data_IF_826448340206
#
_entry.id   IF_826448340206
#
_cell.length_a   1.000
_cell.length_b   1.000
_cell.length_c   1.000
_cell.angle_alpha   90.00
_cell.angle_beta   90.00
_cell.angle_gamma   90.00
#
_symmetry.space_group_name_H-M   'P 1'
#
loop_
_entity.id
_entity.type
_entity.pdbx_description
1 polymer ?
#
# COMPACT_ATOMS: atom_id res chain seq x y z
N UNK A 1 -16.49 0.72 -2.35
CA UNK A 1 -15.36 -0.03 -2.01
C UNK A 1 -14.42 0.83 -1.01
N UNK A 2 -14.00 -0.58 -0.10
CA UNK A 2 -13.07 0.26 1.40
C UNK A 2 -11.85 -0.38 1.02
N UNK A 3 -11.15 0.49 1.56
CA UNK A 3 -9.95 -0.09 1.61
C UNK A 3 -9.04 -0.53 2.73
N UNK A 4 -8.12 -1.45 2.75
CA UNK A 4 -7.82 -2.14 3.89
C UNK A 4 -7.51 -1.03 5.02
N UNK A 5 -6.85 0.19 4.36
CA UNK A 5 -6.31 1.13 5.35
C UNK A 5 -7.69 1.37 6.51
N UNK A 6 -8.77 1.34 5.59
CA UNK A 6 -9.77 2.29 6.49
C UNK A 6 -10.65 1.37 7.46
N UNK A 7 -10.23 -0.28 6.69
CA UNK A 7 -10.92 -1.49 7.40
C UNK A 7 -9.87 -1.87 8.88
N UNK A 8 -8.42 -1.11 8.62
CA UNK A 8 -7.64 -1.27 9.61
C UNK A 8 -8.09 -0.44 10.90
N UNK A 9 -8.10 0.98 10.31
CA UNK A 9 -8.98 1.74 11.27
C UNK A 9 -9.92 2.17 12.37
N UNK A 10 -10.71 1.42 11.46
CA UNK A 10 -12.24 1.10 12.18
C UNK A 10 -11.83 -0.30 12.93
N UNK A 11 -11.03 -1.27 12.98
CA UNK A 11 -11.79 -2.65 13.57
C UNK A 11 -10.56 -2.53 14.51
N UNK A 12 -9.15 -1.82 14.89
CA UNK A 12 -8.30 -1.77 15.56
C UNK A 12 -8.33 -0.91 16.62
N UNK A 13 -8.79 -1.02 18.00
CA UNK A 13 -8.81 -0.13 19.40
C UNK A 13 -7.65 0.89 19.12
N UNK A 14 -6.17 0.31 18.85
CA UNK A 14 -5.41 1.33 19.04
C UNK A 14 -4.99 1.98 17.67
N UNK A 15 -5.48 2.25 16.55
CA UNK A 15 -5.03 2.79 15.77
C UNK A 15 -4.74 3.84 15.24
N UNK A 16 -6.11 4.68 16.24
CA UNK A 16 -5.80 5.85 16.74
C UNK A 16 -4.70 6.54 17.48
N UNK A 17 -4.49 5.59 18.34
CA UNK A 17 -3.06 6.23 19.49
C UNK A 17 -2.04 5.58 18.82
N UNK A 18 -1.76 4.52 17.73
CA UNK A 18 -0.70 4.16 17.19
C UNK A 18 0.08 5.63 16.07
N UNK A 19 -1.21 6.14 15.42
CA UNK A 19 -1.30 6.87 14.50
C UNK A 19 -0.93 8.16 15.11
N UNK A 20 -1.31 8.96 16.15
CA UNK A 20 -0.98 9.75 16.82
C UNK A 20 0.71 9.54 17.04
N UNK A 21 1.40 8.57 18.11
CA UNK A 21 2.41 8.47 18.34
C UNK A 21 3.36 8.37 17.38
N UNK A 22 3.01 7.94 15.91
CA UNK A 22 4.11 8.11 14.70
C UNK A 22 4.13 9.40 14.29
N UNK A 23 3.04 10.65 14.16
CA UNK A 23 3.04 11.80 13.98
C UNK A 23 4.09 12.87 14.97
N UNK A 24 3.70 12.64 16.10
CA UNK A 24 4.35 13.33 17.59
C UNK A 24 5.46 12.81 17.55
N UNK A 25 6.18 11.96 17.55
CA UNK A 25 7.90 11.24 17.58
C UNK A 25 8.25 11.92 16.34
N UNK A 26 9.66 12.69 17.19
CA UNK A 26 10.65 12.95 16.41
C UNK A 26 11.42 12.14 15.70
N UNK A 27 11.89 10.55 16.77
CA UNK A 27 12.39 9.26 16.41
C UNK A 27 11.42 8.39 16.22
N UNK A 28 11.84 7.82 15.44
CA UNK A 28 11.13 6.37 15.03
C UNK A 28 10.81 5.00 15.85
N UNK A 29 12.19 5.46 16.37
CA UNK A 29 12.52 4.12 17.20
C UNK A 29 11.34 4.35 18.08
N UNK A 30 11.50 5.52 19.05
CA UNK A 30 10.66 6.00 20.29
C UNK A 30 9.36 5.55 20.18
N UNK A 31 8.63 6.06 18.93
CA UNK A 31 7.40 5.85 18.64
C UNK A 31 7.22 4.27 18.35
N UNK A 32 8.11 3.46 17.90
CA UNK A 32 8.08 1.94 17.99
C UNK A 32 7.72 1.62 19.41
N UNK A 33 9.01 2.12 20.19
CA UNK A 33 8.95 1.41 21.62
C UNK A 33 7.35 1.79 22.32
N UNK A 34 7.16 3.03 22.22
CA UNK A 34 5.37 3.49 23.04
C UNK A 34 4.55 2.40 22.31
N UNK A 35 4.19 2.23 20.28
CA UNK A 35 3.26 1.43 19.81
C UNK A 35 3.32 -0.09 19.98
N UNK A 36 4.57 -0.62 21.02
CA UNK A 36 4.36 -1.84 21.19
C UNK A 36 3.76 -2.08 22.73
N UNK A 37 4.53 -1.09 23.33
CA UNK A 37 4.00 -0.96 24.96
C UNK A 37 1.99 -0.90 24.74
N UNK A 38 1.40 -0.15 24.05
CA UNK A 38 0.02 0.36 23.89
C UNK A 38 -0.57 -1.13 23.22
N UNK A 39 0.21 -1.71 22.03
CA UNK A 39 -0.16 -3.21 21.80
C UNK A 39 -0.42 -4.28 22.54
N UNK A 40 0.43 -4.27 23.55
CA UNK A 40 0.89 -5.43 24.22
C UNK A 40 -0.15 -5.54 25.18
N UNK A 41 -0.51 -4.21 25.85
CA UNK A 41 -1.79 -4.08 26.66
C UNK A 41 -2.70 -4.56 26.42
N UNK A 42 -3.45 -4.20 25.29
CA UNK A 42 -4.16 -4.49 24.30
C UNK A 42 -4.57 -6.04 24.08
N UNK A 43 -3.74 -6.52 23.71
CA UNK A 43 -3.10 -7.90 23.55
C UNK A 43 -3.23 -9.31 25.18
N UNK A 44 -2.70 -8.10 26.29
CA UNK A 44 -2.53 -9.10 27.61
C UNK A 44 -4.56 -9.06 27.53
N UNK A 45 -5.28 -7.73 27.62
CA UNK A 45 -6.30 -7.77 27.58
C UNK A 45 -7.25 -8.62 27.23
N UNK A 46 -6.68 -9.06 25.72
CA UNK A 46 -7.70 -9.73 24.98
C UNK A 46 -7.50 -11.50 25.08
N UNK A 47 -6.30 -11.84 25.78
CA UNK A 47 -5.32 -13.02 26.28
C UNK A 47 -6.59 -13.71 27.37
N UNK A 48 -7.15 -12.44 28.08
CA UNK A 48 -7.97 -13.15 29.47
C UNK A 48 -9.20 -13.69 28.95
N UNK A 49 -9.63 -14.07 27.73
CA UNK A 49 -10.77 -14.26 26.98
C UNK A 49 -10.43 -15.42 26.12
N UNK A 50 -9.63 -15.00 25.48
CA UNK A 50 -9.44 -15.98 24.09
C UNK A 50 -7.41 -16.73 24.33
N UNK A 51 -7.17 -17.60 23.40
CA UNK A 51 -5.77 -17.93 22.96
C UNK A 51 -5.36 -16.98 21.64
N UNK A 52 -4.49 -16.47 22.30
CA UNK A 52 -3.96 -15.65 21.11
C UNK A 52 -2.49 -16.37 20.33
N UNK A 53 -2.31 -16.84 18.92
CA UNK A 53 -1.06 -17.37 18.48
C UNK A 53 -0.23 -16.47 17.82
N UNK A 54 0.87 -16.46 18.04
CA UNK A 54 2.16 -16.36 18.52
C UNK A 54 2.42 -15.32 17.12
N UNK A 55 1.69 -16.18 15.55
CA UNK A 55 1.70 -15.33 14.38
C UNK A 55 0.94 -14.40 14.51
N UNK A 56 -0.28 -14.39 15.05
CA UNK A 56 -1.07 -13.52 15.26
C UNK A 56 -0.81 -12.00 15.68
N UNK A 57 0.42 -12.04 16.79
CA UNK A 57 1.10 -11.02 17.69
C UNK A 57 1.90 -10.30 16.77
N UNK A 58 2.57 -11.25 16.00
CA UNK A 58 3.93 -11.02 15.32
C UNK A 58 3.23 -10.33 14.19
N UNK A 59 2.17 -10.58 13.45
CA UNK A 59 1.01 -9.81 11.59
C UNK A 59 1.04 -8.50 12.46
N UNK A 60 0.36 -8.10 14.11
CA UNK A 60 -0.86 -7.17 14.52
C UNK A 60 0.76 -6.08 14.73
N UNK A 61 1.80 -6.45 15.49
CA UNK A 61 3.05 -5.74 15.44
C UNK A 61 3.23 -4.95 14.29
N UNK A 62 3.34 -6.07 13.44
CA UNK A 62 3.87 -5.08 12.08
C UNK A 62 3.35 -4.29 11.21
N UNK A 63 1.54 -4.88 11.33
CA UNK A 63 0.44 -4.05 10.60
C UNK A 63 0.33 -2.66 11.39
N UNK A 64 0.55 -2.86 12.86
CA UNK A 64 0.65 -1.42 13.43
C UNK A 64 1.79 -0.48 13.20
N UNK A 65 3.35 -1.30 13.05
CA UNK A 65 3.96 -0.14 12.49
C UNK A 65 3.80 0.58 11.00
N UNK A 66 3.44 -0.63 10.35
CA UNK A 66 3.08 -0.43 8.93
C UNK A 66 2.16 0.72 9.12
N UNK A 67 0.99 0.49 10.02
CA UNK A 67 -0.01 1.53 9.76
C UNK A 67 0.66 3.59 10.44
N UNK A 68 1.54 2.66 11.51
CA UNK A 68 2.43 4.24 12.03
C UNK A 68 3.23 4.77 10.87
N UNK A 69 3.49 4.13 10.31
CA UNK A 69 4.80 5.07 9.29
C UNK A 69 3.60 5.27 8.04
N UNK A 70 2.86 4.91 7.66
CA UNK A 70 1.79 5.16 7.20
C UNK A 70 1.20 6.82 7.36
N UNK A 71 0.45 6.88 8.39
CA UNK A 71 -0.22 7.95 8.81
C UNK A 71 0.81 9.08 9.17
N UNK A 72 2.35 8.84 9.50
CA UNK A 72 3.53 9.43 9.71
C UNK A 72 3.01 10.79 8.18
N UNK A 73 3.19 9.62 7.01
CA UNK A 73 3.41 10.31 5.87
C UNK A 73 2.53 10.81 4.75
N UNK A 74 1.39 10.94 5.66
CA UNK A 74 0.34 11.50 5.16
C UNK A 74 -1.19 10.69 4.40
N UNK A 75 -1.19 9.57 4.97
CA UNK A 75 -2.27 8.10 4.71
C UNK A 75 -2.07 8.61 3.11
N UNK A 76 -1.29 8.23 2.56
CA UNK A 76 -1.33 8.25 1.27
C UNK A 76 -1.43 6.92 0.64
N UNK A 77 -2.71 6.86 -0.45
CA UNK A 77 -3.36 5.67 -0.87
C UNK A 77 -2.67 6.03 -2.30
N UNK A 78 -2.26 4.76 -3.14
CA UNK A 78 -2.30 4.76 -4.53
C UNK A 78 -3.13 3.69 -5.35
N UNK A 79 -3.60 3.71 -6.29
CA UNK A 79 -4.66 2.37 -6.28
C UNK A 79 -4.43 2.07 -7.71
N UNK A 80 -3.85 1.24 -8.36
CA UNK A 80 -3.72 0.65 -9.62
C UNK A 80 -5.44 0.88 -10.14
N UNK A 81 -5.49 1.87 -11.40
CA UNK A 81 -6.78 1.68 -11.84
C UNK A 81 -7.05 0.29 -12.86
N UNK A 82 -8.29 -0.37 -12.48
CA UNK A 82 -8.99 -1.61 -13.37
C UNK A 82 -8.09 -2.01 -14.58
N UNK A 83 -8.20 -1.06 -15.51
CA UNK A 83 -7.43 -1.72 -16.88
C UNK A 83 -5.88 -2.20 -16.48
N UNK A 84 -5.25 -1.29 -15.67
CA UNK A 84 -3.81 -1.47 -15.61
C UNK A 84 -3.73 -2.11 -14.48
N UNK A 85 -4.36 -2.78 -13.18
CA UNK A 85 -3.77 -3.64 -12.11
C UNK A 85 -4.51 -5.19 -13.50
N UNK A 86 -5.51 -5.20 -14.57
CA UNK A 86 -5.31 -6.32 -15.04
C UNK A 86 -4.57 -6.70 -15.86
N UNK A 87 -3.74 -5.48 -16.73
CA UNK A 87 -2.49 -5.77 -17.50
C UNK A 87 -1.32 -6.08 -16.87
N UNK A 88 -1.46 -5.73 -15.41
CA UNK A 88 -0.02 -5.65 -14.50
C UNK A 88 -0.28 -7.58 -14.09
N UNK A 89 -1.40 -8.22 -13.78
CA UNK A 89 -1.74 -9.51 -13.71
C UNK A 89 -1.16 -10.37 -14.89
N UNK A 90 -1.43 -9.61 -15.91
CA UNK A 90 -0.68 -10.56 -17.26
C UNK A 90 0.77 -10.31 -17.92
N UNK A 91 1.49 -9.34 -16.60
CA UNK A 91 2.77 -8.88 -16.98
C UNK A 91 3.74 -9.72 -15.83
N UNK A 92 4.66 -10.26 -16.79
CA UNK A 92 5.76 -10.93 -15.67
C UNK A 92 6.32 -10.78 -14.94
N UNK A 93 6.15 -11.08 -13.47
CA UNK A 93 7.04 -9.76 -12.26
C UNK A 93 8.33 -9.71 -12.76
N UNK A 94 8.62 -8.84 -12.27
CA UNK A 94 10.12 -8.23 -12.31
C UNK A 94 11.39 -9.06 -11.82
N UNK A 95 12.72 -9.14 -12.76
CA UNK A 95 13.33 -10.12 -11.98
C UNK A 95 14.24 -9.15 -10.77
N UNK A 96 13.89 -7.53 -10.80
CA UNK A 96 14.79 -6.88 -10.42
C UNK A 96 14.13 -5.60 -10.22
N UNK A 97 13.67 -5.07 -8.62
CA UNK A 97 13.64 -3.85 -8.70
C UNK A 97 14.46 -2.63 -9.24
N UNK A 98 13.90 -1.38 -10.13
CA UNK A 98 14.23 -0.71 -10.17
C UNK A 98 15.40 -0.26 -9.53
N UNK A 99 16.53 0.23 -10.20
CA UNK A 99 17.56 0.57 -9.20
C UNK A 99 17.72 2.13 -8.54
N UNK A 100 16.78 2.79 -9.05
CA UNK A 100 16.00 4.33 -8.30
C UNK A 100 14.50 4.02 -8.32
N UNK A 101 14.05 4.36 -7.44
CA UNK A 101 12.47 4.53 -6.90
C UNK A 101 11.73 5.54 -7.13
N UNK A 102 10.72 5.86 -7.89
CA UNK A 102 9.53 7.01 -7.71
C UNK A 102 8.49 6.65 -6.81
N UNK A 103 8.57 6.87 -5.30
CA UNK A 103 7.50 6.78 -4.09
C UNK A 103 6.59 8.18 -4.16
N UNK A 104 5.29 7.76 -4.32
CA UNK A 104 4.73 8.89 -3.80
C UNK A 104 4.40 9.32 -2.61
N UNK A 105 5.22 8.53 -1.61
CA UNK A 105 5.77 8.99 -0.68
C UNK A 105 6.77 8.10 0.13
N UNK A 106 7.18 8.47 1.40
CA UNK A 106 8.06 7.31 1.75
C UNK A 106 7.36 6.49 2.59
N UNK A 107 6.20 6.32 3.09
CA UNK A 107 5.07 5.31 3.28
C UNK A 107 4.26 5.39 2.72
N UNK A 108 3.13 4.46 2.05
CA UNK A 108 1.97 4.63 1.42
C UNK A 108 1.18 3.32 1.52
N UNK A 109 -0.19 3.02 1.11
CA UNK A 109 -0.70 2.19 0.90
C UNK A 109 -0.92 1.74 -0.80
N UNK A 110 -0.41 0.68 -1.04
CA UNK A 110 -0.79 0.22 -2.70
C UNK A 110 -1.95 -0.84 -2.73
N UNK A 111 -2.88 0.09 -3.14
CA UNK A 111 -3.96 -1.21 -3.55
C UNK A 111 -4.10 -1.66 -4.73
N UNK A 112 -4.50 -2.85 -5.46
CA UNK A 112 -4.68 -3.60 -6.19
C UNK A 112 -5.80 -4.26 -6.09
N UNK A 113 -6.95 -3.68 -7.21
CA UNK A 113 -8.01 -4.18 -7.03
C UNK A 113 -8.82 -5.78 -7.60
N UNK A 114 -9.19 -6.18 -6.47
CA UNK A 114 -9.99 -7.57 -6.85
C UNK A 114 -8.54 -8.71 -5.73
N UNK A 115 -7.75 -7.92 -5.49
CA UNK A 115 -6.58 -8.75 -4.67
C UNK A 115 -6.04 -8.35 -3.36
N UNK A 116 -5.84 -6.89 -3.21
CA UNK A 116 -5.79 -6.36 -1.37
C UNK A 116 -4.86 -5.46 -1.78
N UNK A 117 -3.72 -5.39 -1.01
CA UNK A 117 -3.03 -4.25 -1.15
C UNK A 117 -1.60 -4.48 -0.46
N UNK A 118 -0.80 -3.55 -0.03
CA UNK A 118 0.29 -3.44 0.22
C UNK A 118 0.22 -2.20 1.47
N UNK A 119 0.74 -2.03 2.25
CA UNK A 119 1.86 -1.01 3.26
C UNK A 119 2.94 -1.12 2.91
N UNK A 120 3.62 -0.03 1.97
CA UNK A 120 4.31 -0.01 1.39
C UNK A 120 5.43 1.49 2.64
N UNK A 121 6.81 1.17 3.03
CA UNK A 121 7.31 2.04 3.76
C UNK A 121 8.89 1.41 3.50
N UNK A 122 9.30 2.70 2.76
CA UNK A 122 11.03 3.18 2.21
C UNK A 122 11.68 3.11 2.85
N UNK A 123 12.87 2.22 3.07
CA UNK A 123 13.97 2.49 4.08
C UNK A 123 15.53 2.69 3.00
N UNK A 124 15.56 4.19 2.59
CA UNK A 124 16.67 4.42 1.92
C UNK A 124 18.27 4.20 2.28
N UNK A 125 18.29 4.22 3.52
CA UNK A 125 19.33 4.11 4.14
C UNK A 125 20.02 2.73 3.73
N UNK A 126 18.95 1.47 3.49
CA UNK A 126 19.52 0.35 3.78
C UNK A 126 19.11 0.07 2.37
N UNK A 127 18.54 0.92 1.48
CA UNK A 127 17.59 0.56 -0.14
C UNK A 127 17.27 -0.43 0.10
N UNK A 128 16.23 -0.67 1.29
CA UNK A 128 14.79 -1.65 1.36
C UNK A 128 13.18 -1.17 1.25
N UNK A 129 12.46 -2.01 0.99
CA UNK A 129 10.92 -1.75 1.00
C UNK A 129 10.40 -3.39 1.68
N UNK A 130 9.99 -2.46 3.20
CA UNK A 130 9.03 -3.03 3.94
C UNK A 130 7.50 -3.28 3.44
N UNK A 131 7.44 -4.67 2.88
CA UNK A 131 5.88 -4.62 2.07
C UNK A 131 5.20 -5.33 3.42
N UNK A 132 3.59 -5.17 3.67
CA UNK A 132 2.87 -5.33 4.33
C UNK A 132 1.50 -5.91 3.83
N UNK A 133 1.72 -7.28 2.79
CA UNK A 133 0.70 -7.18 1.98
C UNK A 133 -0.78 -8.03 3.21
N UNK A 134 -1.78 -7.30 2.25
CA UNK A 134 -3.21 -7.48 3.21
C UNK A 134 -3.90 -7.89 1.51
N UNK A 135 -5.03 -8.69 2.27
CA UNK A 135 -5.45 -9.90 1.48
C UNK A 135 -7.02 -8.72 0.86
N UNK A 136 -7.51 -8.80 0.05
CA UNK A 136 -8.58 -8.27 -0.32
C UNK A 136 -9.88 -9.20 0.83
N UNK A 137 -10.83 -8.26 1.51
CA UNK A 137 -11.89 -8.58 2.53
C UNK A 137 -11.07 -8.67 3.92
N UNK A 138 -9.87 -7.85 3.52
CA UNK A 138 -9.31 -7.59 5.42
C UNK A 138 -9.46 -7.17 6.25
N UNK A 139 -9.98 -7.73 7.59
CA UNK A 139 -10.70 -7.51 8.47
C UNK A 139 -12.32 -7.34 8.39
N UNK A 140 -12.62 -8.81 8.21
CA UNK A 140 -14.47 -8.91 7.59
C UNK A 140 -15.51 -8.28 8.68
N UNK A 141 -16.29 -7.78 8.64
CA UNK A 141 -17.38 -8.15 9.58
C UNK A 141 -17.58 -8.84 10.19
N UNK A 142 -17.59 -8.52 12.20
CA UNK A 142 -17.82 -9.49 12.81
C UNK A 142 -16.76 -10.56 12.70
N UNK A 143 -15.84 -10.38 12.60
CA UNK A 143 -14.48 -11.36 12.66
C UNK A 143 -13.70 -10.74 13.96
N UNK A 144 -13.30 -11.83 14.80
CA UNK A 144 -12.14 -10.97 16.13
C UNK A 144 -10.95 -10.94 15.16
N UNK A 145 -10.20 -9.71 15.19
CA UNK A 145 -9.17 -9.34 14.43
C UNK A 145 -7.77 -9.91 14.55
N UNK A 146 -8.10 -10.65 15.83
CA UNK A 146 -6.75 -11.57 16.90
C UNK A 146 -7.21 -12.78 16.22
N UNK A 147 -8.27 -12.89 14.93
CA UNK A 147 -8.14 -14.62 14.44
C UNK A 147 -7.83 -14.55 13.05
N UNK A 148 -7.43 -12.95 12.42
CA UNK A 148 -7.16 -13.17 11.10
C UNK A 148 -6.32 -12.91 11.16
N UNK A 149 -4.88 -13.80 11.19
CA UNK A 149 -3.56 -13.65 11.02
C UNK A 149 -3.33 -14.38 9.36
N UNK A 150 -3.94 -15.10 9.12
CA UNK A 150 -3.95 -15.31 7.88
C UNK A 150 -4.08 -14.48 6.40
N UNK A 151 -4.64 -12.87 6.97
CA UNK A 151 -4.56 -12.07 5.86
C UNK A 151 -3.85 -11.36 5.94
N UNK A 152 -2.41 -11.58 6.31
CA UNK A 152 -1.13 -10.98 6.32
C UNK A 152 -0.20 -11.44 6.07
N UNK A 153 0.52 -10.61 5.15
CA UNK A 153 2.02 -11.81 4.95
C UNK A 153 3.55 -10.39 4.71
N UNK A 154 4.43 -10.70 5.59
CA UNK A 154 5.50 -9.45 5.75
C UNK A 154 6.57 -10.29 4.63
N UNK A 155 6.93 -9.41 3.61
CA UNK A 155 8.12 -9.16 2.93
C UNK A 155 9.15 -7.84 2.90
N UNK A 156 10.44 -8.11 2.88
CA UNK A 156 11.39 -7.47 2.38
C UNK A 156 11.91 -7.84 1.34
N UNK A 157 12.01 -6.50 0.43
CA UNK A 157 13.11 -6.56 -0.66
C UNK A 157 14.12 -5.10 -0.84
N UNK A 158 15.01 -5.92 -1.02
CA UNK A 158 16.30 -5.02 -1.46
C UNK A 158 16.55 -4.73 -2.81
N UNK A 159 17.21 -3.45 -3.16
CA UNK A 159 17.29 -2.85 -4.24
C UNK A 159 18.27 -2.07 -4.51
N UNK A 160 19.42 -2.09 -5.29
CA UNK A 160 19.39 -3.01 -6.86
C UNK A 160 19.71 -4.42 -6.13
N UNK A 161 19.04 -5.09 -6.84
CA UNK A 161 19.04 -6.52 -6.83
C UNK A 161 18.08 -7.56 -6.99
N UNK A 162 18.55 -9.29 -7.15
CA UNK A 162 17.37 -9.51 -7.58
C UNK A 162 16.38 -10.10 -6.87
N UNK A 163 15.11 -10.44 -7.43
CA UNK A 163 14.11 -10.57 -6.31
C UNK A 163 14.35 -12.23 -6.23
N UNK A 164 14.17 -12.71 -6.87
CA UNK A 164 13.94 -14.45 -7.10
C UNK A 164 14.27 -14.82 -5.76
N UNK A 165 15.97 -15.14 -5.55
CA UNK A 165 16.15 -15.00 -3.65
C UNK A 165 15.43 -15.06 -2.76
N UNK A 166 15.37 -13.66 -3.12
CA UNK A 166 14.95 -12.72 -1.89
C UNK A 166 12.98 -13.32 -1.62
N UNK A 167 12.25 -13.55 -2.58
CA UNK A 167 11.24 -13.66 -2.50
C UNK A 167 10.95 -15.22 -1.93
N UNK A 168 12.14 -16.54 -2.46
CA UNK A 168 11.87 -17.78 -2.29
C UNK A 168 10.95 -18.53 -0.71
N UNK A 169 11.06 -17.68 0.06
CA UNK A 169 10.47 -18.05 1.46
C UNK A 169 9.07 -17.88 1.19
N UNK A 170 8.24 -16.90 0.61
CA UNK A 170 7.02 -16.29 0.43
C UNK A 170 6.16 -17.34 -0.06
N UNK A 171 4.91 -17.72 1.17
CA UNK A 171 4.48 -18.82 0.86
C UNK A 171 3.16 -18.74 -0.85
N UNK A 172 2.94 -20.03 -1.38
CA UNK A 172 2.15 -19.57 -2.63
C UNK A 172 0.80 -19.02 -3.22
N UNK A 173 0.01 -18.84 -2.08
CA UNK A 173 -0.79 -18.15 -1.89
C UNK A 173 -0.68 -16.37 -1.49
N UNK A 174 0.47 -15.98 -1.67
CA UNK A 174 0.31 -14.18 -1.58
C UNK A 174 1.80 -14.27 -3.08
N UNK A 175 2.06 -15.10 -3.70
CA UNK A 175 2.69 -14.44 -4.71
C UNK A 175 2.15 -13.70 -5.91
N UNK A 176 0.49 -14.13 -6.15
CA UNK A 176 -0.15 -13.18 -6.67
C UNK A 176 -0.12 -11.80 -6.60
N UNK A 177 -0.57 -11.48 -5.22
CA UNK A 177 -0.75 -10.41 -5.04
C UNK A 177 0.63 -9.41 -4.61
N UNK A 178 1.23 -10.18 -4.45
CA UNK A 178 2.80 -9.85 -4.33
C UNK A 178 3.83 -9.22 -5.66
N UNK A 179 3.36 -9.79 -6.42
CA UNK A 179 3.68 -9.76 -8.33
C UNK A 179 2.70 -8.36 -8.74
N UNK A 180 1.51 -8.41 -8.31
CA UNK A 180 0.82 -7.29 -8.86
C UNK A 180 1.27 -5.81 -7.93
N UNK A 181 1.94 -6.25 -6.60
CA UNK A 181 2.62 -5.25 -5.98
C UNK A 181 3.84 -4.75 -6.27
N UNK A 182 4.99 -5.63 -7.07
CA UNK A 182 6.35 -5.47 -7.38
C UNK A 182 6.11 -4.54 -8.61
N UNK A 183 4.92 -5.44 -9.50
CA UNK A 183 4.74 -4.79 -10.78
C UNK A 183 4.02 -3.19 -10.76
N UNK A 184 3.47 -3.21 -9.78
CA UNK A 184 2.61 -1.71 -9.34
C UNK A 184 4.23 -0.71 -9.11
N UNK A 185 4.92 -1.20 -8.14
CA UNK A 185 5.94 -0.20 -7.62
C UNK A 185 7.46 0.09 -8.77
N UNK A 186 7.02 -0.95 -9.69
CA UNK A 186 8.11 -0.64 -11.08
C UNK A 186 7.62 0.06 -11.94
N UNK A 187 6.19 0.40 -11.75
CA UNK A 187 4.80 0.70 -12.80
C UNK A 187 5.15 2.58 -12.15
N UNK A 188 5.22 2.94 -10.93
CA UNK A 188 5.75 4.10 -10.78
C UNK A 188 6.65 4.75 -10.81
N UNK A 189 7.75 3.61 -11.66
CA UNK A 189 8.62 4.45 -12.34
C UNK A 189 8.91 5.14 -13.86
N UNK A 190 7.64 4.34 -14.34
CA UNK A 190 7.97 4.55 -15.56
C UNK A 190 7.37 6.07 -15.79
N UNK A 191 7.79 6.89 -17.10
CA UNK A 191 7.44 8.08 -17.36
C UNK A 191 5.53 7.98 -18.03
N UNK A 192 5.43 7.01 -18.34
CA UNK A 192 4.38 7.07 -18.82
C UNK A 192 2.96 6.93 -17.75
N UNK A 193 3.16 6.34 -16.66
CA UNK A 193 2.39 6.44 -15.45
C UNK A 193 1.67 7.64 -15.21
N UNK A 194 0.30 8.01 -15.36
CA UNK A 194 -0.39 9.02 -14.88
C UNK A 194 -0.86 8.69 -13.18
N UNK A 195 -0.51 9.68 -12.69
CA UNK A 195 -1.27 9.69 -11.13
C UNK A 195 -2.29 11.18 -10.79
N UNK A 196 -3.27 10.51 -10.62
CA UNK A 196 -4.57 11.67 -10.81
C UNK A 196 -5.06 11.37 -9.46
N UNK A 197 -5.40 12.29 -8.51
CA UNK A 197 -5.88 12.52 -7.22
C UNK A 197 -7.00 12.89 -7.63
N UNK A 198 -8.08 11.92 -7.34
CA UNK A 198 -9.36 12.25 -6.65
C UNK A 198 -9.95 11.48 -5.28
N UNK A 199 -11.23 11.53 -5.10
CA UNK A 199 -12.01 11.38 -4.26
C UNK A 199 -12.06 9.65 -4.66
N UNK A 200 -12.30 8.96 -3.50
CA UNK A 200 -12.74 7.86 -3.41
C UNK A 200 -14.13 7.16 -4.56
N UNK A 201 -14.13 6.63 -5.25
CA UNK A 201 -15.93 6.24 -6.49
C UNK A 201 -16.60 6.07 -5.17
N UNK A 202 -17.13 5.89 -4.23
CA UNK A 202 -17.91 5.99 -3.30
C UNK A 202 -18.57 7.48 -2.63
N UNK A 203 -17.66 8.68 -2.41
CA UNK A 203 -17.62 9.63 -2.44
C UNK A 203 -18.98 10.33 -2.88
N UNK A 204 -19.73 11.37 -2.13
CA UNK A 204 -21.07 12.04 -2.65
C UNK A 204 -20.35 12.86 -3.74
N UNK A 205 -21.12 12.53 -5.17
CA UNK A 205 -20.88 13.69 -5.97
C UNK A 205 -20.33 14.73 -6.27
N UNK A 206 -21.89 15.64 -5.35
CA UNK A 206 -22.27 17.12 -4.64
C UNK A 206 -21.06 17.68 -3.88
N UNK A 207 -20.45 16.83 -2.79
CA UNK A 207 -19.62 16.74 -2.30
C UNK A 207 -17.59 17.23 -2.99
N UNK A 208 -17.87 16.23 -3.27
CA UNK A 208 -16.70 15.91 -4.52
C UNK A 208 -16.37 17.22 -5.65
N UNK A 209 -17.61 17.49 -6.22
CA UNK A 209 -17.90 19.01 -6.52
C UNK A 209 -17.70 20.13 -5.82
N UNK A 210 -18.09 20.15 -4.73
CA UNK A 210 -18.43 21.22 -4.04
C UNK A 210 -16.55 21.32 -3.52
N UNK A 211 -16.13 20.09 -3.17
CA UNK A 211 -14.13 20.17 -2.22
C UNK A 211 -13.53 20.51 -4.11
N UNK A 212 -14.15 20.24 -5.42
CA UNK A 212 -13.01 21.13 -6.52
C UNK A 212 -13.66 22.25 -6.68
N UNK A 213 -14.48 23.05 -6.41
CA UNK A 213 -15.02 24.37 -6.31
C UNK A 213 -13.62 25.14 -6.85
N UNK A 214 -14.18 25.89 -8.39
CA UNK A 214 -13.19 26.31 -9.09
C UNK A 214 -12.77 27.65 -8.26
N UNK A 215 -13.93 28.66 -7.73
CA UNK A 215 -13.63 29.63 -7.37
C UNK A 215 -13.47 29.74 -5.87
N UNK A 216 -14.00 29.16 -4.90
CA UNK A 216 -14.46 29.22 -3.38
C UNK A 216 -13.56 28.32 -2.72
N UNK A 217 -12.81 29.23 -2.18
CA UNK A 217 -11.64 28.46 -1.21
C UNK A 217 -12.71 27.81 0.14
N UNK A 218 -13.47 28.26 0.63
CA UNK A 218 -14.35 28.57 1.69
C UNK A 218 -15.23 26.93 1.52
N UNK A 219 -15.81 27.03 0.01
CA UNK A 219 -16.52 26.03 -0.34
C UNK A 219 -15.70 24.76 -0.27
N UNK A 220 -14.46 24.97 -1.23
CA UNK A 220 -13.65 23.20 -1.04
C UNK A 220 -13.32 22.77 0.22
N UNK A 221 -12.70 24.01 1.54
CA UNK A 221 -12.24 23.74 2.66
C UNK A 221 -13.67 22.39 3.21
N UNK A 222 -14.55 23.45 3.17
CA UNK A 222 -16.00 22.89 4.33
C UNK A 222 -15.81 21.43 3.51
N UNK A 223 -16.04 20.89 2.18
CA UNK A 223 -16.57 20.33 1.51
C UNK A 223 -15.80 19.20 1.75
N UNK A 224 -14.59 19.57 1.68
CA UNK A 224 -13.02 18.42 1.72
C UNK A 224 -13.39 17.65 3.52
N UNK A 225 -13.41 19.16 4.18
CA UNK A 225 -13.72 18.78 5.70
C UNK A 225 -14.97 17.55 6.00
N UNK A 226 -15.75 18.05 4.97
CA UNK A 226 -16.98 16.78 4.87
C UNK A 226 -16.61 15.49 5.33
N UNK A 227 -16.37 15.32 3.47
CA UNK A 227 -15.39 14.26 3.00
C UNK A 227 -14.82 13.11 4.09
N UNK A 228 -13.85 13.91 4.39
CA UNK A 228 -12.89 13.36 5.70
C UNK A 228 -13.52 13.07 6.48
N UNK A 229 -14.38 13.98 7.07
CA UNK A 229 -15.22 13.48 8.62
C UNK A 229 -16.43 12.31 8.31
N UNK A 230 -16.83 12.00 7.35
CA UNK A 230 -17.45 10.93 6.38
C UNK A 230 -16.72 9.62 6.35
N UNK A 231 -15.70 9.96 6.76
CA UNK A 231 -14.53 8.94 6.20
C UNK A 231 -13.89 8.48 4.59
N UNK A 232 -14.44 9.24 3.33
CA UNK A 232 -14.32 9.31 2.61
C UNK A 232 -12.60 10.12 2.92
N UNK A 233 -11.88 9.07 1.87
CA UNK A 233 -10.67 9.25 1.76
C UNK A 233 -9.68 10.19 0.26
N UNK A 234 -8.56 10.75 0.23
CA UNK A 234 -8.45 11.26 -0.96
C UNK A 234 -7.31 10.02 -1.60
N UNK A 235 -7.35 9.13 -2.90
CA UNK A 235 -6.53 8.35 -3.75
C UNK A 235 -5.68 9.10 -4.68
N UNK A 236 -4.81 8.65 -4.90
CA UNK A 236 -4.32 8.64 -5.79
C UNK A 236 -4.00 7.74 -7.13
N UNK A 237 -4.59 7.68 -8.51
CA UNK A 237 -5.23 6.82 -8.73
C UNK A 237 -4.01 6.52 -10.10
N UNK A 238 -3.35 5.48 -10.19
CA UNK A 238 -2.56 5.44 -11.17
C UNK A 238 -2.90 3.97 -12.27
N UNK A 239 -2.04 5.22 -13.30
CA UNK A 239 -3.43 5.12 -14.88
C UNK A 239 -2.07 5.11 -15.97
N UNK A 240 -2.58 4.05 -16.65
CA UNK A 240 -1.56 4.65 -18.37
C UNK A 240 -2.39 5.01 -19.18
N UNK A 241 -3.01 5.86 -19.99
CA UNK A 241 -3.31 6.49 -21.28
C UNK A 241 -3.41 5.16 -22.30
N UNK A 242 -4.71 5.22 -22.95
CA UNK A 242 -5.38 4.65 -23.63
C UNK A 242 -4.58 2.75 -23.60
N UNK A 243 -5.00 2.50 -22.18
CA UNK A 243 -4.83 0.95 -22.00
C UNK A 243 -5.87 0.58 -21.88
N UNK A 244 -6.11 0.05 -23.19
CA UNK A 244 -7.64 -1.39 -22.65
C UNK A 244 -7.49 -2.06 -21.62
N UNK A 245 -8.59 -2.12 -20.56
CA UNK A 245 -8.60 -3.42 -20.22
C UNK A 245 -9.12 -4.86 -21.17
N UNK A 246 -8.89 -6.04 -20.72
CA UNK A 246 -9.08 -7.10 -21.22
C UNK A 246 -8.06 -8.26 -21.13
N UNK A 247 -9.09 -9.73 -22.22
CA UNK A 247 -8.00 -10.59 -21.81
C UNK A 247 -6.86 -10.21 -22.77
N UNK A 248 -5.46 -10.49 -22.76
CA UNK A 248 -4.27 -11.16 -23.09
C UNK A 248 -3.62 -11.82 -23.73
N UNK A 249 -3.54 -11.78 -25.54
CA UNK A 249 -3.46 -13.20 -26.21
C UNK A 249 -1.55 -13.53 -25.54
N UNK A 250 -0.99 -12.56 -24.95
CA UNK A 250 0.59 -12.66 -24.71
C UNK A 250 1.13 -11.57 -23.52
N UNK A 251 1.77 -12.61 -22.98
CA UNK A 251 1.98 -12.00 -21.61
C UNK A 251 3.02 -10.50 -21.84
N UNK A 252 2.63 -9.51 -20.93
CA UNK A 252 3.95 -8.04 -20.54
C UNK A 252 5.54 -8.90 -20.06
N UNK A 253 6.35 -8.07 -19.93
CA UNK A 253 7.59 -8.15 -19.13
C UNK A 253 8.01 -6.96 -19.47
N UNK A 254 9.14 -7.05 -18.16
CA UNK A 254 9.94 -6.15 -17.73
C UNK A 254 11.48 -6.11 -18.78
N UNK A 255 11.89 -4.86 -19.12
CA UNK A 255 12.93 -5.16 -19.91
C UNK A 255 14.16 -4.11 -19.51
N UNK A 256 15.05 -4.46 -18.63
CA UNK A 256 15.91 -3.98 -18.03
C UNK A 256 17.08 -3.14 -19.41
N UNK A 257 16.93 -2.27 -18.99
CA UNK A 257 18.16 -0.70 -19.71
C UNK A 257 19.00 -0.19 -18.60
N UNK A 258 20.53 -0.08 -19.40
CA UNK A 258 21.22 0.54 -18.78
C UNK A 258 21.13 1.83 -18.82
N UNK A 259 21.43 2.84 -18.26
CA UNK A 259 20.74 4.39 -18.35
C UNK A 259 22.32 5.28 -17.12
N UNK A 260 22.14 6.63 -17.34
CA UNK A 260 23.09 7.08 -16.68
C UNK A 260 24.10 7.06 -17.23
N UNK A 261 25.24 7.94 -16.96
CA UNK A 261 26.99 8.07 -17.51
C UNK A 261 27.34 6.88 -16.86
N UNK A 262 28.19 6.20 -17.66
CA UNK A 262 28.96 5.43 -17.79
C UNK A 262 27.94 4.15 -17.95
N UNK A 263 26.61 4.12 -17.89
CA UNK A 263 25.64 2.81 -17.87
C UNK A 263 26.01 2.44 -16.53
N UNK A 264 26.12 3.23 -15.54
CA UNK A 264 26.33 2.87 -14.25
C UNK A 264 24.57 2.66 -13.49
N UNK A 265 23.58 2.83 -13.97
CA UNK A 265 22.72 2.34 -13.09
C UNK A 265 21.67 1.99 -14.46
N UNK A 266 20.74 0.88 -13.87
CA UNK A 266 19.52 0.45 -14.56
C UNK A 266 18.10 0.56 -14.36
N UNK A 267 17.31 1.10 -14.94
CA UNK A 267 16.06 1.22 -15.46
C UNK A 267 14.95 0.17 -16.04
N UNK A 268 13.75 -0.09 -15.71
CA UNK A 268 12.95 -0.72 -15.94
C UNK A 268 11.87 0.03 -16.93
N UNK A 269 11.86 -1.04 -18.03
CA UNK A 269 10.85 -0.70 -19.26
C UNK A 269 9.88 -1.36 -19.43
N UNK A 270 8.72 -1.09 -19.43
CA UNK A 270 7.27 -2.37 -19.28
C UNK A 270 6.90 -2.29 -20.72
N UNK A 271 6.92 -3.60 -20.95
CA UNK A 271 6.47 -3.70 -22.41
C UNK A 271 5.35 -4.67 -21.96
N UNK A 272 3.80 -3.64 -22.30
CA UNK A 272 2.63 -4.24 -22.08
C UNK A 272 1.61 -5.42 -22.89
N UNK A 273 1.49 -6.11 -21.80
CA UNK A 273 0.94 -7.32 -22.44
C UNK A 273 -0.11 -7.14 -24.03
N UNK A 274 -0.44 -8.00 -24.83
CA UNK A 274 -1.28 -7.63 -25.95
C UNK A 274 -2.03 -8.97 -26.42
#
# INVERSE_FOLDING_TARGET
>A
MEYAVQRYAATRPWAKRVGQLYVQTVQAAEARAQMKDVIKRELERAAQVFEIPQAAIVCELALAEAWGHFVRHGRVISHLEAALASALAHTRQPSNLPDTLNLPAAAFFLHVPGEGGAFVAHQPERKALLLTLVRMGFAPDGVNWLQAADQVELVRVEYPGELAAQLGGVAEEWLSLLSSVLNGLAMMTQPRLELAKAWESAAPADWVADAAHPSCAKTRQKARSQLLKSGFGEVTFCRVADLAGGEYASQGYWRRQAFGEEKANSRLVWVAPR
#
